data_IF_692877458315
#
_entry.id   IF_692877458315
#
_cell.length_a   1.000
_cell.length_b   1.000
_cell.length_c   1.000
_cell.angle_alpha   90.00
_cell.angle_beta   90.00
_cell.angle_gamma   90.00
#
_symmetry.space_group_name_H-M   'P 1'
#
loop_
_entity.id
_entity.type
_entity.pdbx_description
1 polymer ?
#
# COMPACT_ATOMS: atom_id res chain seq x y z
N UNK A 1 10.53 16.03 7.25
CA UNK A 1 10.06 14.63 8.07
C UNK A 1 9.43 14.42 8.51
N UNK A 2 8.32 14.09 8.13
CA UNK A 2 6.58 13.42 8.51
C UNK A 2 6.84 13.03 9.85
N UNK A 3 6.61 13.75 11.12
CA UNK A 3 6.64 12.99 11.96
C UNK A 3 5.88 11.62 12.43
N UNK A 4 4.95 11.68 11.66
CA UNK A 4 4.40 10.13 11.65
C UNK A 4 4.42 9.02 11.06
N UNK A 5 5.54 9.42 10.09
CA UNK A 5 6.53 8.48 9.69
C UNK A 5 7.77 7.64 10.65
N UNK A 6 8.15 8.32 11.24
CA UNK A 6 9.05 8.21 12.44
C UNK A 6 8.34 6.94 13.55
N UNK A 7 6.87 7.61 13.65
CA UNK A 7 6.20 6.70 14.39
C UNK A 7 5.95 5.47 13.88
N UNK A 8 5.33 4.89 12.47
CA UNK A 8 5.18 4.05 11.78
C UNK A 8 6.58 3.03 11.58
N UNK A 9 7.64 3.43 11.90
CA UNK A 9 8.78 3.00 11.23
C UNK A 9 9.42 1.58 12.65
N UNK A 10 8.87 2.23 13.85
CA UNK A 10 8.98 1.27 15.01
C UNK A 10 8.62 0.00 14.64
N UNK A 11 7.14 0.35 14.09
CA UNK A 11 5.95 -1.20 14.00
C UNK A 11 6.29 -1.75 12.63
N UNK A 12 6.44 -0.68 11.42
CA UNK A 12 6.95 -1.58 9.54
C UNK A 12 8.02 -1.34 8.79
N UNK A 13 8.99 -1.17 10.08
CA UNK A 13 10.92 -0.88 9.52
C UNK A 13 10.70 -0.94 8.08
N UNK A 14 10.07 -2.50 7.57
CA UNK A 14 10.84 -2.47 5.93
C UNK A 14 10.01 -2.07 4.94
N UNK A 15 8.43 -1.30 5.11
CA UNK A 15 8.04 -0.50 3.95
C UNK A 15 8.49 1.06 4.30
N UNK A 16 8.95 1.19 5.62
CA UNK A 16 9.27 2.72 5.60
C UNK A 16 10.38 2.94 5.43
N UNK A 17 11.69 1.89 5.40
CA UNK A 17 12.92 2.10 4.55
C UNK A 17 12.78 2.17 3.28
N UNK A 18 11.77 1.69 2.50
CA UNK A 18 11.86 1.45 0.95
C UNK A 18 11.31 2.83 0.62
N UNK A 19 10.23 3.48 1.19
CA UNK A 19 9.68 4.28 1.60
C UNK A 19 10.56 5.71 1.59
N UNK A 20 11.23 5.78 2.21
CA UNK A 20 12.40 6.62 2.68
C UNK A 20 13.38 7.12 1.33
N UNK A 21 13.31 6.14 1.08
CA UNK A 21 14.83 5.88 -0.52
C UNK A 21 13.53 6.99 -1.66
N UNK A 22 12.24 6.63 -1.60
CA UNK A 22 11.70 7.85 -2.63
C UNK A 22 11.76 8.89 -2.05
N UNK A 23 11.26 9.07 -1.00
CA UNK A 23 11.10 10.37 -0.39
C UNK A 23 12.84 11.05 -0.74
N UNK A 24 13.72 10.39 -0.62
CA UNK A 24 15.24 11.16 -0.76
C UNK A 24 15.57 10.71 -2.07
N UNK A 25 14.30 10.77 -3.03
CA UNK A 25 14.75 11.00 -4.85
C UNK A 25 15.62 10.00 -5.19
N UNK A 26 15.64 8.98 -4.41
CA UNK A 26 16.28 7.51 -4.67
C UNK A 26 15.66 6.23 -5.22
N UNK A 27 14.33 6.80 -6.14
CA UNK A 27 13.86 5.34 -6.13
C UNK A 27 14.54 4.38 -6.68
N UNK A 28 15.26 4.35 -7.23
CA UNK A 28 16.37 2.98 -8.12
C UNK A 28 17.03 2.15 -6.81
N UNK A 29 16.96 2.37 -5.87
CA UNK A 29 17.67 1.84 -4.64
C UNK A 29 16.50 1.28 -3.79
N UNK A 30 15.39 1.63 -4.20
CA UNK A 30 14.14 0.53 -3.65
C UNK A 30 14.50 -0.76 -3.64
N UNK A 31 14.63 -1.46 -4.79
CA UNK A 31 14.83 -2.70 -5.40
C UNK A 31 16.01 -3.67 -4.76
N UNK A 32 16.55 -2.56 -4.27
CA UNK A 32 17.94 -3.38 -3.99
C UNK A 32 17.73 -3.31 -2.29
N UNK A 33 17.17 -2.14 -1.46
CA UNK A 33 16.61 -2.42 0.33
C UNK A 33 15.84 -3.53 0.39
N UNK A 34 14.77 -3.47 -0.83
CA UNK A 34 14.09 -5.08 -0.75
C UNK A 34 14.20 -5.82 -0.15
N UNK A 35 15.28 -6.41 -1.32
CA UNK A 35 16.39 -7.08 -1.04
C UNK A 35 16.95 -7.91 -0.16
N UNK A 36 17.53 -6.90 0.40
CA UNK A 36 18.30 -6.98 1.85
C UNK A 36 17.45 -6.96 3.11
N UNK A 37 16.44 -6.82 2.72
CA UNK A 37 15.15 -7.43 3.98
C UNK A 37 14.97 -8.23 4.05
N UNK A 38 14.57 -8.73 2.57
CA UNK A 38 13.85 -10.22 2.24
C UNK A 38 14.64 -11.32 2.72
N UNK A 39 14.27 -12.35 3.05
CA UNK A 39 14.80 -13.93 3.27
C UNK A 39 13.58 -15.04 4.14
N UNK A 40 14.45 -15.51 4.88
CA UNK A 40 13.68 -16.60 5.26
C UNK A 40 12.24 -15.72 6.61
N UNK A 41 11.74 -15.96 6.56
CA UNK A 41 10.62 -15.56 7.98
C UNK A 41 10.10 -14.08 7.08
N UNK A 42 10.59 -13.82 6.30
CA UNK A 42 9.99 -11.83 6.05
C UNK A 42 8.85 -12.12 5.60
N UNK A 43 8.30 -13.02 4.83
CA UNK A 43 6.19 -12.73 4.45
C UNK A 43 5.92 -13.03 6.16
N UNK A 44 5.94 -13.86 7.32
CA UNK A 44 5.12 -13.44 8.11
C UNK A 44 5.81 -12.07 9.43
N UNK A 45 6.82 -11.33 8.93
CA UNK A 45 7.61 -10.38 9.37
C UNK A 45 6.51 -9.27 8.74
N UNK A 46 6.94 -9.16 7.25
CA UNK A 46 5.65 -8.30 6.76
C UNK A 46 4.59 -8.20 6.54
N UNK A 47 3.97 -9.66 6.90
CA UNK A 47 2.28 -9.44 7.05
C UNK A 47 2.20 -8.73 8.36
N UNK A 48 2.42 -8.88 9.23
CA UNK A 48 2.50 -8.05 10.92
C UNK A 48 2.69 -6.69 10.31
N UNK A 49 3.71 -5.95 9.25
CA UNK A 49 3.69 -5.03 9.14
C UNK A 49 2.84 -3.63 8.65
N UNK A 50 1.98 -4.60 7.21
CA UNK A 50 1.46 -4.44 6.63
C UNK A 50 -0.06 -4.29 7.35
N UNK A 51 -0.11 -4.91 8.32
CA UNK A 51 -1.63 -4.73 9.47
C UNK A 51 -1.18 -3.30 10.15
N UNK A 52 -0.08 -2.79 10.70
CA UNK A 52 0.19 -1.65 10.78
C UNK A 52 -0.27 -0.63 9.70
N UNK A 53 0.56 -0.74 8.85
CA UNK A 53 0.41 0.46 7.50
C UNK A 53 -1.56 0.38 7.48
N UNK A 54 -1.88 -0.65 7.10
CA UNK A 54 -3.68 -0.81 7.25
C UNK A 54 -4.24 0.10 8.31
N UNK A 55 -3.85 -0.03 9.52
CA UNK A 55 -4.12 0.46 10.64
C UNK A 55 -4.09 2.16 10.76
N UNK A 56 -2.88 2.85 10.49
CA UNK A 56 -2.48 3.53 9.92
C UNK A 56 -3.54 4.14 8.60
N UNK A 57 -3.63 4.05 7.83
CA UNK A 57 -4.44 4.31 6.87
C UNK A 57 -5.91 4.12 6.83
N UNK A 58 -6.52 3.54 7.85
CA UNK A 58 -7.96 3.32 8.40
C UNK A 58 -8.23 4.54 9.30
N UNK A 59 -6.89 4.85 10.15
CA UNK A 59 -7.04 6.33 11.23
C UNK A 59 -6.97 7.32 10.56
N UNK A 60 -6.52 7.26 9.19
CA UNK A 60 -6.08 8.71 8.72
C UNK A 60 -7.69 8.79 7.60
N UNK A 61 -8.47 7.78 7.16
CA UNK A 61 -9.50 7.71 6.74
C UNK A 61 -10.70 7.90 7.45
N UNK A 62 -10.40 7.71 8.67
CA UNK A 62 -11.22 7.88 9.87
C UNK A 62 -11.91 9.21 10.52
N UNK A 63 -10.49 10.25 10.55
CA UNK A 63 -10.30 11.50 10.95
C UNK A 63 -10.45 12.36 9.62
N UNK A 64 -10.42 12.29 8.63
CA UNK A 64 -10.26 12.52 7.52
C UNK A 64 -11.64 13.61 7.02
N UNK A 65 -11.64 14.91 7.07
CA UNK A 65 -13.53 14.98 7.06
C UNK A 65 -13.97 15.25 5.71
N UNK A 66 -15.59 15.08 5.05
CA UNK A 66 -15.77 14.17 4.00
C UNK A 66 -15.14 15.14 2.92
N UNK A 67 -15.41 16.50 3.02
CA UNK A 67 -14.80 17.58 1.84
C UNK A 67 -13.08 17.14 1.31
N UNK A 68 -12.24 16.46 1.96
CA UNK A 68 -11.10 16.02 1.91
C UNK A 68 -10.91 14.83 0.66
N UNK A 69 -12.13 14.01 0.77
CA UNK A 69 -11.62 13.10 -0.08
C UNK A 69 -11.95 13.31 -1.95
N UNK A 70 -12.78 14.47 -1.44
CA UNK A 70 -12.52 14.98 -3.13
C UNK A 70 -11.75 15.86 -3.41
N UNK A 71 -10.46 16.36 -2.80
CA UNK A 71 -9.41 17.02 -3.00
C UNK A 71 -8.52 16.55 -3.88
N UNK A 72 -7.69 17.12 -4.72
CA UNK A 72 -5.92 16.61 -5.29
C UNK A 72 -5.36 16.13 -4.43
N UNK A 73 -5.01 14.74 -4.64
CA UNK A 73 -4.45 14.59 -3.58
C UNK A 73 -3.47 13.01 -3.79
N UNK A 74 -3.48 12.63 -5.31
CA UNK A 74 -3.17 11.05 -5.68
C UNK A 74 -1.51 11.56 -6.76
N UNK A 75 -1.53 9.99 -7.34
CA UNK A 75 -0.69 9.85 -8.85
C UNK A 75 -1.82 10.79 -9.76
N UNK A 76 -1.37 11.36 -10.75
CA UNK A 76 -1.80 12.10 -11.41
C UNK A 76 -2.84 13.00 -11.06
N UNK A 77 -3.79 13.46 -11.63
CA UNK A 77 -5.19 14.04 -11.23
C UNK A 77 -5.75 13.51 -10.54
N UNK A 78 -5.66 12.21 -9.88
CA UNK A 78 -6.45 11.30 -8.65
C UNK A 78 -6.64 12.42 -7.22
N UNK A 79 -7.73 12.21 -7.37
CA UNK A 79 -8.68 12.75 -5.74
C UNK A 79 -8.24 11.83 -4.65
N UNK A 80 -8.00 12.30 -3.62
CA UNK A 80 -7.62 11.25 -2.49
C UNK A 80 -8.52 10.28 -2.38
N UNK A 81 -10.20 10.13 -2.82
CA UNK A 81 -10.55 9.36 -2.62
C UNK A 81 -10.07 7.76 -3.55
N UNK A 82 -9.84 8.50 -4.39
CA UNK A 82 -9.06 6.98 -5.87
C UNK A 82 -7.52 6.98 -5.73
N UNK A 83 -6.65 7.74 -4.56
CA UNK A 83 -5.64 7.46 -4.07
C UNK A 83 -5.59 6.31 -3.05
N UNK A 84 -6.62 6.47 -1.92
CA UNK A 84 -6.80 5.34 -1.13
C UNK A 84 -7.48 4.08 -1.33
N UNK A 85 -8.57 4.59 -2.75
CA UNK A 85 -8.91 3.50 -3.38
C UNK A 85 -8.02 2.31 -4.32
N UNK A 86 -6.92 3.33 -5.07
CA UNK A 86 -5.87 2.79 -5.85
C UNK A 86 -5.28 1.64 -4.42
N UNK A 87 -4.79 1.91 -3.39
CA UNK A 87 -4.03 1.47 -2.26
C UNK A 87 -4.51 0.45 -2.00
N UNK A 88 -5.79 0.62 -1.66
CA UNK A 88 -6.43 -0.82 -0.88
C UNK A 88 -6.52 -2.13 -1.70
N UNK A 89 -6.78 -1.70 -3.12
CA UNK A 89 -6.67 -2.38 -4.38
C UNK A 89 -5.41 -3.14 -4.58
N UNK A 90 -4.22 -2.50 -4.21
CA UNK A 90 -2.99 -2.60 -4.73
C UNK A 90 -2.34 -3.77 -3.56
N UNK A 91 -2.86 -3.43 -2.65
CA UNK A 91 -2.59 -4.30 -1.39
C UNK A 91 -2.85 -5.80 -1.26
N UNK A 92 -4.22 -5.77 -1.72
CA UNK A 92 -4.53 -7.06 -1.67
C UNK A 92 -3.70 -7.88 -3.31
N UNK A 93 -3.59 -7.24 -4.51
CA UNK A 93 -3.58 -7.48 -5.85
C UNK A 93 -2.07 -8.48 -5.82
N UNK A 94 -1.35 -7.33 -5.00
CA UNK A 94 0.50 -7.40 -4.95
C UNK A 94 0.74 -8.72 -3.65
N UNK A 95 -0.48 -9.22 -3.10
CA UNK A 95 -0.20 -10.17 -2.25
C UNK A 95 -0.37 -11.15 -2.76
N UNK A 96 -1.52 -11.13 -3.31
CA UNK A 96 -2.11 -12.56 -4.53
C UNK A 96 -1.19 -12.96 -6.02
N UNK A 97 -0.42 -11.84 -6.20
CA UNK A 97 0.40 -11.83 -7.43
C UNK A 97 2.15 -12.40 -6.60
N UNK A 98 2.48 -12.15 -5.52
CA UNK A 98 3.44 -12.96 -4.58
C UNK A 98 3.34 -14.19 -4.72
N UNK A 99 1.94 -14.78 -3.97
CA UNK A 99 1.61 -16.03 -3.81
C UNK A 99 1.36 -16.73 -4.96
N UNK A 100 1.07 -16.58 -6.21
CA UNK A 100 0.94 -16.95 -7.10
C UNK A 100 2.77 -17.32 -7.82
N UNK A 101 3.03 -16.18 -7.51
CA UNK A 101 5.02 -16.52 -7.91
C UNK A 101 5.43 -17.64 -7.03
N UNK A 102 5.14 -17.41 -6.20
CA UNK A 102 5.68 -17.91 -4.91
C UNK A 102 5.05 -19.35 -4.75
N UNK A 103 4.21 -20.27 -5.23
CA UNK A 103 3.66 -20.91 -5.71
C UNK A 103 3.87 -22.01 -7.15
N UNK A 104 4.51 -21.29 -7.94
CA UNK A 104 4.67 -21.71 -9.51
C UNK A 104 3.28 -21.83 -10.07
N UNK A 105 2.17 -21.02 -9.69
CA UNK A 105 1.33 -21.14 -10.61
C UNK A 105 0.87 -19.63 -10.92
N UNK A 106 1.64 -18.37 -11.32
CA UNK A 106 1.75 -17.70 -12.27
C UNK A 106 0.89 -18.07 -13.77
N UNK A 107 0.32 -17.06 -14.09
CA UNK A 107 -0.53 -17.57 -15.37
C UNK A 107 0.81 -17.27 -16.33
N UNK A 108 0.98 -18.10 -17.59
CA UNK A 108 2.43 -17.74 -18.50
C UNK A 108 1.22 -16.64 -19.59
N UNK A 109 0.00 -16.33 -19.58
CA UNK A 109 -0.61 -15.57 -19.93
C UNK A 109 -1.25 -14.36 -19.14
N UNK A 110 -0.36 -14.26 -17.94
CA UNK A 110 -0.62 -12.97 -17.21
C UNK A 110 -0.42 -11.68 -18.03
N UNK A 111 -1.27 -10.87 -17.91
CA UNK A 111 -1.50 -9.77 -18.14
C UNK A 111 -0.35 -8.71 -17.87
N UNK A 112 -0.04 -7.92 -18.57
CA UNK A 112 1.02 -6.70 -18.53
C UNK A 112 0.68 -5.97 -16.78
N UNK A 113 1.56 -5.95 -15.65
CA UNK A 113 0.85 -5.04 -14.65
C UNK A 113 1.12 -3.40 -15.10
N UNK A 114 -0.05 -3.02 -15.48
CA UNK A 114 -0.24 -1.25 -15.39
C UNK A 114 -0.36 -0.65 -14.54
N UNK A 115 0.52 -0.25 -13.98
CA UNK A 115 0.74 1.11 -12.45
C UNK A 115 -0.49 1.81 -12.82
N UNK A 116 -0.97 2.24 -11.76
CA UNK A 116 -2.14 3.39 -11.72
C UNK A 116 -3.50 3.32 -12.32
N UNK A 117 -3.77 2.74 -11.28
CA UNK A 117 -5.29 2.19 -11.84
C UNK A 117 -6.10 3.06 -10.56
N UNK A 118 -6.66 4.15 -10.65
CA UNK A 118 -7.16 4.84 -9.48
C UNK A 118 -8.51 3.83 -9.10
N UNK A 119 -8.90 4.55 -7.81
CA UNK A 119 -9.91 4.06 -7.35
C UNK A 119 -11.50 4.65 -7.55
N UNK A 120 -12.43 4.30 -7.03
CA UNK A 120 -13.74 5.16 -7.42
C UNK A 120 -13.66 6.32 -6.99
N UNK A 121 -14.41 7.43 -7.63
CA UNK A 121 -13.48 9.39 -7.24
C UNK A 121 -14.88 9.90 -6.32
N UNK A 122 -15.82 8.98 -6.02
CA UNK A 122 -17.17 9.62 -4.89
C UNK A 122 -17.27 8.56 -4.19
N UNK A 123 -15.85 7.57 -3.94
CA UNK A 123 -15.67 7.14 -2.69
C UNK A 123 -16.18 7.45 -1.68
N UNK A 124 -17.10 7.25 -0.37
CA UNK A 124 -17.25 7.61 0.85
C UNK A 124 -16.25 6.93 1.69
N UNK A 125 -16.04 7.84 3.40
CA UNK A 125 -15.25 7.18 4.39
C UNK A 125 -15.66 5.32 4.57
N UNK A 126 -16.91 5.17 4.99
CA UNK A 126 -17.56 3.83 4.94
C UNK A 126 -16.83 3.12 3.79
N UNK A 127 -17.25 3.23 3.13
CA UNK A 127 -17.03 2.56 1.73
C UNK A 127 -15.57 2.09 1.55
N UNK A 128 -14.42 3.28 1.67
CA UNK A 128 -13.30 3.05 1.50
C UNK A 128 -12.35 2.58 2.88
N UNK A 129 -13.34 2.31 3.94
CA UNK A 129 -12.78 1.59 5.55
C UNK A 129 -13.28 -0.28 5.19
N UNK A 130 -14.58 -0.33 4.39
CA UNK A 130 -14.76 -1.27 4.11
C UNK A 130 -13.59 -2.36 3.28
N UNK A 131 -13.11 -1.40 2.01
CA UNK A 131 -12.15 -1.56 1.14
C UNK A 131 -11.08 -1.52 2.11
N UNK A 132 -10.81 -1.06 2.74
CA UNK A 132 -9.44 -1.54 3.31
C UNK A 132 -9.62 -2.32 4.58
N UNK A 133 -10.85 -2.38 4.87
CA UNK A 133 -10.98 -3.85 5.74
C UNK A 133 -10.75 -5.16 5.35
N UNK A 134 -11.24 -5.59 3.89
CA UNK A 134 -11.42 -6.61 2.67
C UNK A 134 -10.01 -6.51 2.63
N UNK A 135 -9.01 -5.62 2.41
CA UNK A 135 -7.91 -5.89 1.68
C UNK A 135 -7.05 -6.75 2.20
N UNK A 136 -6.98 -6.44 3.95
CA UNK A 136 -6.88 -7.31 5.22
C UNK A 136 -6.92 -8.82 5.07
N UNK A 137 -8.03 -9.09 4.78
CA UNK A 137 -8.21 -10.39 4.96
C UNK A 137 -8.08 -11.21 3.87
N UNK A 138 -7.16 -10.56 2.71
CA UNK A 138 -6.82 -11.12 1.45
C UNK A 138 -4.87 -11.69 1.64
N UNK A 139 -4.35 -10.91 2.72
CA UNK A 139 -2.74 -10.78 3.21
C UNK A 139 -2.86 -11.91 4.23
#
# INVERSE_FOLDING_TARGET
>A
MAAWLDTLELDAPDPVAAWRLVEDGRPVGVRREVRRRAGEASAERVRTQLAVLAAALTAIVARLPDEAFVLPGGEADWNVAQAIGHDASARSGLVLAASLAASGRWPDDAPRVVPGVPGPPDASRDALVRKLAQSQRLI
#
